data_IF_997415917621
#
_entry.id   IF_997415917621
#
_cell.length_a   1.000
_cell.length_b   1.000
_cell.length_c   1.000
_cell.angle_alpha   90.00
_cell.angle_beta   90.00
_cell.angle_gamma   90.00
#
_symmetry.space_group_name_H-M   'P 1'
#
loop_
_entity.id
_entity.type
_entity.pdbx_description
1 polymer ?
#
# COMPACT_ATOMS: atom_id res chain seq x y z
N UNK A 1 -24.19 -8.97 72.26
CA UNK A 1 -24.73 -10.05 72.51
C UNK A 1 -23.43 -11.42 71.45
N UNK A 2 -23.06 -11.44 72.55
CA UNK A 2 -22.48 -12.48 72.92
C UNK A 2 -21.71 -13.86 71.68
N UNK A 3 -20.46 -13.54 71.94
CA UNK A 3 -19.42 -14.75 72.63
C UNK A 3 -19.12 -15.54 71.23
N UNK A 4 -17.45 -16.61 71.39
CA UNK A 4 -16.82 -16.54 72.13
C UNK A 4 -16.01 -17.65 71.05
N UNK A 5 -14.19 -17.24 71.49
CA UNK A 5 -13.35 -17.83 72.09
C UNK A 5 -13.14 -19.61 71.83
N UNK A 6 -12.05 -19.71 71.63
CA UNK A 6 -11.05 -20.45 72.43
C UNK A 6 -10.04 -21.03 71.39
N UNK A 7 -8.80 -20.98 71.11
CA UNK A 7 -7.37 -20.72 71.91
C UNK A 7 -7.17 -22.74 72.22
N UNK A 8 -5.50 -22.55 71.67
CA UNK A 8 -5.36 -23.59 72.32
C UNK A 8 -4.99 -25.53 71.80
N UNK A 9 -3.75 -25.71 71.10
CA UNK A 9 -2.31 -25.65 72.10
C UNK A 9 -1.12 -26.60 71.32
N UNK A 10 -0.31 -26.11 71.22
CA UNK A 10 0.67 -27.38 70.92
C UNK A 10 1.09 -28.42 72.14
N UNK A 11 2.11 -28.95 71.86
CA UNK A 11 3.45 -29.24 72.07
C UNK A 11 4.41 -29.92 71.22
N UNK A 12 5.45 -29.57 71.39
CA UNK A 12 6.87 -30.27 71.37
C UNK A 12 7.27 -31.85 71.35
N UNK A 13 8.34 -32.38 70.96
CA UNK A 13 9.19 -32.21 71.42
C UNK A 13 10.14 -33.41 70.70
N UNK A 14 11.49 -32.91 70.50
CA UNK A 14 12.68 -33.84 70.81
C UNK A 14 13.41 -34.88 69.65
N UNK A 15 14.66 -34.62 69.71
CA UNK A 15 15.41 -34.91 68.49
C UNK A 15 16.18 -36.35 68.62
N UNK A 16 16.79 -36.57 67.69
CA UNK A 16 18.20 -38.07 68.05
C UNK A 16 18.60 -37.90 66.34
N UNK A 17 19.57 -37.57 66.86
CA UNK A 17 21.41 -38.51 66.62
C UNK A 17 21.50 -38.91 64.48
N UNK A 18 22.74 -38.32 64.60
CA UNK A 18 23.85 -38.74 63.87
C UNK A 18 24.42 -40.00 64.08
N UNK A 19 24.48 -41.07 63.44
CA UNK A 19 26.30 -41.69 63.15
C UNK A 19 26.83 -41.36 61.97
N UNK A 20 28.30 -41.10 61.92
CA UNK A 20 29.27 -41.06 61.24
C UNK A 20 29.71 -42.62 60.85
N UNK A 21 30.22 -42.89 59.81
CA UNK A 21 31.40 -43.42 59.47
C UNK A 21 31.52 -44.02 58.50
N UNK A 22 32.59 -44.05 57.84
CA UNK A 22 33.55 -45.05 57.52
C UNK A 22 33.80 -45.07 55.91
N UNK A 23 34.68 -44.80 55.43
CA UNK A 23 35.54 -44.68 54.33
C UNK A 23 35.75 -46.63 53.63
N UNK A 24 35.69 -46.50 52.14
CA UNK A 24 35.82 -47.72 51.39
C UNK A 24 36.25 -47.66 49.88
N UNK A 25 37.22 -47.06 49.83
CA UNK A 25 37.79 -47.15 48.32
C UNK A 25 37.09 -48.86 47.48
N UNK A 26 36.85 -48.22 46.15
CA UNK A 26 37.34 -48.78 45.26
C UNK A 26 36.34 -48.27 43.89
N UNK A 27 37.41 -48.79 42.85
CA UNK A 27 37.85 -48.20 41.65
C UNK A 27 36.91 -48.51 40.64
N UNK A 28 36.42 -47.37 39.88
CA UNK A 28 36.34 -47.07 38.05
C UNK A 28 35.35 -48.34 37.45
N UNK A 29 34.39 -48.45 36.85
CA UNK A 29 35.79 -47.75 35.64
C UNK A 29 34.89 -46.81 34.56
N UNK A 30 35.13 -45.85 33.66
CA UNK A 30 34.78 -44.53 32.53
C UNK A 30 33.31 -44.80 32.19
N UNK A 31 32.75 -43.55 32.80
CA UNK A 31 31.18 -43.71 31.90
C UNK A 31 31.29 -42.36 31.17
N UNK A 32 31.43 -42.94 29.86
CA UNK A 32 31.51 -42.32 28.71
C UNK A 32 30.10 -40.61 28.68
N UNK A 33 30.75 -39.49 28.58
CA UNK A 33 29.86 -38.58 28.61
C UNK A 33 29.26 -38.68 27.33
N UNK A 34 28.03 -38.58 27.15
CA UNK A 34 27.31 -38.42 26.31
C UNK A 34 27.32 -36.95 25.87
N UNK A 35 27.43 -36.10 24.94
CA UNK A 35 27.08 -34.99 25.01
C UNK A 35 25.31 -34.57 25.39
N UNK A 36 25.04 -33.82 26.35
CA UNK A 36 24.12 -33.59 26.84
C UNK A 36 23.62 -32.50 25.47
N UNK A 37 22.72 -32.70 24.81
CA UNK A 37 21.93 -31.69 23.88
C UNK A 37 20.91 -30.59 24.52
N UNK A 38 20.83 -29.77 24.01
CA UNK A 38 20.55 -28.13 24.39
C UNK A 38 19.18 -29.13 25.22
N UNK A 39 19.28 -28.32 26.48
CA UNK A 39 18.05 -28.22 27.07
C UNK A 39 16.34 -27.99 26.68
N UNK A 40 15.96 -28.57 27.00
CA UNK A 40 14.33 -28.27 26.55
C UNK A 40 14.12 -26.58 27.16
N UNK A 41 14.28 -26.29 28.02
CA UNK A 41 14.42 -24.84 28.03
C UNK A 41 14.98 -23.75 27.12
N UNK A 42 16.41 -24.60 26.69
CA UNK A 42 17.04 -23.55 25.47
C UNK A 42 16.52 -23.97 24.50
N UNK A 43 15.60 -25.02 23.88
CA UNK A 43 15.00 -24.74 22.67
C UNK A 43 13.60 -24.04 22.98
N UNK A 44 12.84 -23.83 24.05
CA UNK A 44 11.91 -23.31 24.30
C UNK A 44 12.41 -21.80 24.24
N UNK A 45 13.69 -21.44 24.50
CA UNK A 45 13.91 -19.84 24.43
C UNK A 45 14.46 -19.63 22.71
N UNK A 46 14.74 -20.96 21.75
CA UNK A 46 14.58 -20.61 20.63
C UNK A 46 13.85 -20.81 19.78
N UNK A 47 12.52 -21.36 20.31
CA UNK A 47 11.57 -21.19 19.65
C UNK A 47 10.60 -19.88 20.31
N UNK A 48 10.87 -18.52 19.33
CA UNK A 48 10.13 -17.89 19.27
C UNK A 48 10.40 -15.88 19.61
N UNK A 49 11.26 -15.40 19.36
CA UNK A 49 10.81 -14.41 18.64
C UNK A 49 10.61 -14.55 17.33
N UNK A 50 9.17 -13.83 17.32
CA UNK A 50 8.56 -13.49 16.29
C UNK A 50 9.93 -12.81 15.37
N UNK A 51 10.90 -13.36 14.34
CA UNK A 51 11.46 -12.62 13.32
C UNK A 51 10.51 -11.47 13.17
N UNK A 52 10.94 -10.19 12.79
CA UNK A 52 9.90 -9.56 12.04
C UNK A 52 9.93 -9.70 10.55
N UNK A 53 9.49 -10.77 10.30
CA UNK A 53 9.11 -11.89 9.21
C UNK A 53 8.68 -10.70 8.11
N UNK A 54 9.67 -10.71 6.94
CA UNK A 54 9.19 -9.72 5.53
C UNK A 54 7.67 -10.50 5.57
N UNK A 55 6.71 -9.57 5.51
CA UNK A 55 5.44 -10.17 5.15
C UNK A 55 5.58 -10.59 3.39
N UNK A 56 6.03 -11.39 3.25
CA UNK A 56 6.56 -11.90 1.71
C UNK A 56 4.72 -11.44 0.75
N UNK A 57 3.55 -11.90 1.24
CA UNK A 57 2.14 -11.56 1.25
C UNK A 57 2.49 -9.86 0.62
N UNK A 58 2.40 -9.40 1.44
CA UNK A 58 2.58 -7.75 1.39
C UNK A 58 3.80 -7.26 0.07
N UNK A 59 4.92 -7.82 0.05
CA UNK A 59 5.60 -7.35 -1.07
C UNK A 59 4.74 -8.74 -1.88
N UNK A 60 4.89 -9.66 -2.14
CA UNK A 60 4.12 -10.07 -3.41
C UNK A 60 2.83 -9.12 -3.99
N UNK A 61 1.67 -8.56 -2.94
CA UNK A 61 1.03 -7.37 -3.33
C UNK A 61 1.14 -5.94 -3.76
N UNK A 62 2.29 -5.76 -3.32
CA UNK A 62 2.87 -4.23 -4.14
C UNK A 62 3.53 -4.71 -5.64
N UNK A 63 4.31 -6.00 -5.88
CA UNK A 63 4.54 -6.16 -7.11
C UNK A 63 3.71 -7.07 -8.21
N UNK A 64 2.71 -7.05 -7.67
CA UNK A 64 1.44 -6.68 -8.76
C UNK A 64 0.63 -5.41 -8.85
N UNK A 65 0.69 -4.51 -7.74
CA UNK A 65 0.65 -2.93 -7.92
C UNK A 65 1.53 -2.45 -8.75
N UNK A 66 2.86 -2.85 -8.81
CA UNK A 66 3.73 -2.71 -10.16
C UNK A 66 3.62 -3.00 -11.67
N UNK A 67 3.13 -4.34 -11.33
CA UNK A 67 2.94 -4.92 -13.01
C UNK A 67 1.43 -4.04 -13.38
N UNK A 68 1.03 -4.00 -12.77
CA UNK A 68 -0.93 -3.08 -12.95
C UNK A 68 -0.48 -2.06 -13.35
N UNK A 69 0.51 -0.98 -13.25
CA UNK A 69 0.66 0.11 -13.34
C UNK A 69 1.52 -0.03 -14.87
N UNK A 70 2.08 -1.03 -14.81
CA UNK A 70 2.99 -1.28 -16.13
C UNK A 70 2.01 -1.67 -17.40
N UNK A 71 1.09 -2.40 -16.82
CA UNK A 71 0.08 -2.67 -17.93
C UNK A 71 -1.00 -1.22 -17.84
N UNK A 72 -1.01 -0.33 -17.46
CA UNK A 72 -1.34 0.92 -17.86
C UNK A 72 -0.30 1.99 -18.61
N UNK A 73 0.38 1.89 -18.16
CA UNK A 73 1.36 2.99 -19.37
C UNK A 73 2.24 2.28 -20.67
N UNK A 74 2.05 0.71 -20.45
CA UNK A 74 2.81 0.66 -21.90
C UNK A 74 2.09 -1.01 -22.17
N UNK A 75 1.11 -1.04 -21.74
CA UNK A 75 0.07 -2.03 -21.95
C UNK A 75 -0.70 -2.21 -23.24
N UNK A 76 -1.54 -3.05 -24.03
CA UNK A 76 -2.06 -2.46 -24.92
C UNK A 76 -3.60 -1.91 -24.81
N UNK A 77 -4.26 -0.85 -25.50
CA UNK A 77 -5.36 -0.31 -24.57
C UNK A 77 -6.31 -1.51 -24.47
N UNK A 78 -7.29 -1.22 -23.59
CA UNK A 78 -8.48 -1.79 -23.20
C UNK A 78 -9.24 -2.78 -24.29
N UNK A 79 -10.08 -1.87 -25.02
CA UNK A 79 -10.63 -2.37 -26.66
C UNK A 79 -10.08 -3.18 -26.78
N UNK A 80 -9.03 -3.45 -26.80
CA UNK A 80 -8.41 -4.94 -27.55
C UNK A 80 -9.27 -6.55 -27.08
N UNK A 81 -9.99 -6.18 -26.19
CA UNK A 81 -11.14 -7.11 -25.37
C UNK A 81 -10.54 -7.92 -25.25
N UNK A 82 -11.75 -9.37 -25.01
CA UNK A 82 -11.29 -10.33 -24.69
C UNK A 82 -10.85 -10.94 -23.00
N UNK A 83 -9.81 -11.42 -22.88
CA UNK A 83 -9.87 -11.74 -21.44
C UNK A 83 -8.62 -10.68 -21.05
N UNK A 84 -7.82 -10.44 -22.29
CA UNK A 84 -6.52 -9.35 -21.77
C UNK A 84 -7.17 -8.11 -21.82
N UNK A 85 -8.17 -7.78 -22.35
CA UNK A 85 -8.48 -5.90 -22.43
C UNK A 85 -9.20 -6.13 -20.93
N UNK A 86 -10.00 -6.78 -20.97
CA UNK A 86 -10.32 -7.67 -19.47
C UNK A 86 -9.14 -7.28 -17.74
N UNK A 87 -8.58 -8.29 -18.08
CA UNK A 87 -7.54 -8.19 -16.93
C UNK A 87 -6.63 -6.58 -16.64
N UNK A 88 -6.08 -6.41 -18.13
CA UNK A 88 -5.11 -4.57 -18.63
C UNK A 88 -6.47 -3.60 -17.70
N UNK A 89 -7.98 -3.52 -17.83
CA UNK A 89 -8.80 -2.72 -17.33
C UNK A 89 -9.20 -3.44 -15.88
N UNK A 90 -9.06 -4.60 -15.35
CA UNK A 90 -9.30 -4.68 -13.66
C UNK A 90 -7.95 -3.87 -13.62
N UNK A 91 -6.89 -4.27 -13.71
CA UNK A 91 -5.17 -3.17 -13.57
C UNK A 91 -5.45 -1.97 -13.05
N UNK A 92 -6.38 -1.00 -14.42
CA UNK A 92 -5.93 0.55 -14.59
C UNK A 92 -7.07 0.91 -12.46
N UNK A 93 -6.24 1.97 -12.67
CA UNK A 93 -6.49 2.98 -11.49
C UNK A 93 -6.30 1.90 -10.18
N UNK A 94 -6.92 0.17 -10.10
CA UNK A 94 -6.76 -0.05 -9.02
C UNK A 94 -5.26 -0.72 -8.50
N UNK A 95 -4.33 -0.41 -9.53
CA UNK A 95 -3.00 -1.04 -9.17
C UNK A 95 -2.55 0.22 -8.07
N UNK A 96 -2.97 1.22 -8.83
CA UNK A 96 -2.46 2.66 -8.31
C UNK A 96 -3.58 3.20 -6.37
N UNK A 97 -4.32 2.97 -6.60
CA UNK A 97 -4.76 2.27 -5.09
C UNK A 97 -4.65 1.78 -4.30
N UNK A 98 -4.29 0.28 -4.67
CA UNK A 98 -3.46 -0.47 -3.72
C UNK A 98 -1.60 -0.42 -3.49
N UNK A 99 -1.36 -0.10 -4.37
CA UNK A 99 -0.08 1.20 -4.20
C UNK A 99 0.01 2.44 -3.09
N UNK A 100 -1.29 2.68 -3.14
CA UNK A 100 -1.54 3.85 -1.82
C UNK A 100 -1.40 2.97 -0.78
N UNK A 101 -2.22 2.03 -0.60
CA UNK A 101 -2.89 1.41 0.52
C UNK A 101 -1.30 0.56 1.05
N UNK A 102 -0.37 0.51 0.54
CA UNK A 102 0.45 -0.09 0.49
C UNK A 102 1.56 0.79 1.70
N UNK A 103 1.63 2.16 0.76
CA UNK A 103 2.39 2.97 1.09
C UNK A 103 1.59 3.28 2.38
N UNK A 104 0.82 3.53 2.62
CA UNK A 104 0.16 3.70 3.96
C UNK A 104 0.48 2.82 5.68
N UNK A 105 -0.10 1.40 4.63
CA UNK A 105 0.96 0.31 5.20
C UNK A 105 2.71 0.12 5.88
N UNK A 106 3.01 0.79 5.18
CA UNK A 106 4.81 0.92 4.67
C UNK A 106 4.91 2.24 6.18
N UNK A 107 4.08 3.42 6.07
CA UNK A 107 4.42 4.33 6.98
C UNK A 107 3.97 3.77 8.54
N UNK A 108 3.01 2.58 8.85
CA UNK A 108 3.02 2.01 9.79
C UNK A 108 4.01 1.22 10.45
N UNK A 109 4.98 0.53 9.55
CA UNK A 109 5.80 -0.02 9.82
C UNK A 109 6.89 0.41 10.91
N UNK A 110 7.22 1.70 9.56
CA UNK A 110 8.36 2.63 9.80
C UNK A 110 8.10 3.17 11.52
N UNK A 111 6.51 3.95 11.51
CA UNK A 111 6.70 4.49 12.75
C UNK A 111 5.85 3.52 14.02
N UNK A 112 6.10 2.16 13.92
CA UNK A 112 5.95 1.29 14.53
C UNK A 112 4.57 0.19 14.60
N UNK A 113 4.76 -0.87 14.76
CA UNK A 113 3.71 -2.38 14.36
C UNK A 113 4.26 -3.06 15.45
N UNK A 114 3.07 -3.07 16.53
CA UNK A 114 1.67 -3.18 16.48
C UNK A 114 1.06 -1.74 17.31
N UNK A 115 2.05 -1.61 17.97
CA UNK A 115 1.86 0.00 18.46
C UNK A 115 2.76 0.77 18.12
N UNK A 116 2.61 2.20 17.94
CA UNK A 116 3.04 3.31 17.46
C UNK A 116 4.40 3.58 18.54
N UNK A 117 5.56 4.10 17.97
CA UNK A 117 6.64 4.71 18.41
C UNK A 117 6.52 6.10 19.32
N UNK A 118 6.84 5.91 20.63
CA UNK A 118 6.41 7.34 21.29
C UNK A 118 7.74 7.84 21.68
N UNK A 119 7.50 9.12 22.44
CA UNK A 119 8.90 9.91 22.79
C UNK A 119 10.22 9.82 21.88
N UNK A 120 11.37 10.22 22.11
CA UNK A 120 11.92 10.26 21.33
C UNK A 120 12.31 9.24 19.80
N UNK A 121 11.78 8.16 20.24
CA UNK A 121 11.63 7.07 18.70
C UNK A 121 10.42 7.29 17.92
N UNK A 122 9.39 7.89 18.68
CA UNK A 122 8.37 8.53 17.82
C UNK A 122 9.02 9.53 17.05
N UNK A 123 9.76 10.92 17.45
CA UNK A 123 10.29 11.97 16.84
C UNK A 123 10.68 11.37 15.87
N UNK A 124 11.97 10.83 15.95
CA UNK A 124 12.94 9.94 15.07
C UNK A 124 12.34 9.50 14.07
N UNK A 125 10.94 9.06 14.07
CA UNK A 125 10.10 7.98 12.86
C UNK A 125 9.43 9.10 12.16
N UNK A 126 8.59 9.84 12.97
CA UNK A 126 8.16 11.23 12.35
C UNK A 126 9.36 11.85 11.42
N UNK A 127 10.50 12.20 11.83
CA UNK A 127 11.75 12.79 11.56
C UNK A 127 11.97 11.92 9.64
N UNK A 128 12.26 10.94 9.58
CA UNK A 128 12.24 10.00 8.90
C UNK A 128 11.02 9.95 7.45
N UNK A 129 9.54 9.86 8.67
CA UNK A 129 8.69 10.08 7.04
C UNK A 129 8.82 11.34 6.66
N UNK A 130 9.11 12.71 7.14
CA UNK A 130 9.03 13.75 6.84
C UNK A 130 10.13 13.50 5.91
N UNK A 131 11.22 13.39 6.16
CA UNK A 131 12.48 13.41 4.83
C UNK A 131 12.13 12.32 3.46
N UNK A 132 11.85 11.11 4.09
CA UNK A 132 11.02 10.68 3.02
C UNK A 132 9.97 11.00 2.08
N UNK A 133 9.04 11.86 2.48
CA UNK A 133 8.03 12.53 1.74
C UNK A 133 8.56 13.84 0.89
N UNK A 134 9.34 14.27 1.55
CA UNK A 134 10.15 15.43 0.68
C UNK A 134 11.03 15.03 -0.14
N UNK A 135 12.02 13.69 0.17
CA UNK A 135 12.49 12.93 -1.21
C UNK A 135 11.73 12.35 -2.60
N UNK A 136 10.78 11.70 -1.76
CA UNK A 136 9.78 11.55 -3.33
C UNK A 136 8.90 12.30 -3.87
N UNK A 137 8.76 13.40 -3.18
CA UNK A 137 8.03 14.39 -3.67
C UNK A 137 9.01 15.47 -4.86
N UNK A 138 10.58 15.64 -4.61
CA UNK A 138 11.58 15.83 -5.28
C UNK A 138 11.77 15.06 -6.61
N UNK A 139 11.84 13.59 -6.08
CA UNK A 139 11.49 12.59 -6.99
C UNK A 139 10.47 12.71 -8.29
N UNK A 140 9.87 12.50 -7.43
CA UNK A 140 8.04 12.82 -8.54
C UNK A 140 8.34 13.63 -9.63
N UNK A 141 8.84 15.42 -8.61
CA UNK A 141 8.66 16.30 -9.82
C UNK A 141 10.06 16.17 -10.49
N UNK A 142 10.94 15.69 -10.49
CA UNK A 142 11.91 15.65 -11.21
C UNK A 142 11.61 14.41 -12.59
N UNK A 143 10.80 13.45 -12.45
CA UNK A 143 10.33 12.47 -12.97
C UNK A 143 9.31 12.99 -14.15
N UNK A 144 7.95 13.88 -13.48
CA UNK A 144 7.48 14.63 -14.12
C UNK A 144 7.88 15.58 -15.09
N UNK A 145 9.39 16.55 -14.75
CA UNK A 145 9.57 17.15 -15.87
C UNK A 145 10.69 16.47 -17.10
N UNK A 146 10.31 15.46 -17.32
CA UNK A 146 10.22 14.50 -18.19
C UNK A 146 9.29 14.72 -19.20
N UNK A 147 8.35 15.15 -19.06
CA UNK A 147 7.68 15.10 -19.71
C UNK A 147 7.11 13.68 -20.63
N UNK A 148 6.67 13.08 -20.10
CA UNK A 148 6.63 11.68 -20.65
C UNK A 148 4.79 11.87 -20.18
N UNK A 149 3.79 10.78 -20.98
CA UNK A 149 2.86 11.01 -20.40
C UNK A 149 2.29 9.89 -19.14
N UNK A 150 3.41 9.56 -18.73
CA UNK A 150 2.70 9.08 -17.10
C UNK A 150 2.97 9.80 -16.01
N UNK A 151 1.22 9.46 -15.65
CA UNK A 151 1.11 10.46 -14.28
C UNK A 151 1.91 10.34 -13.74
N UNK A 152 3.09 10.98 -12.68
CA UNK A 152 3.80 10.35 -11.91
C UNK A 152 3.33 10.70 -10.43
N UNK A 153 2.99 9.25 -9.86
CA UNK A 153 1.61 9.78 -8.21
C UNK A 153 3.01 9.55 -7.48
N UNK A 154 4.54 9.87 -7.62
CA UNK A 154 5.39 9.84 -6.37
C UNK A 154 5.01 11.34 -5.71
N UNK A 155 5.03 12.34 -6.65
CA UNK A 155 4.76 14.11 -5.62
C UNK A 155 3.56 13.87 -5.13
N UNK A 156 2.41 13.75 -5.54
CA UNK A 156 1.60 13.21 -4.83
C UNK A 156 1.98 12.51 -3.23
N UNK A 157 2.33 11.59 -3.62
CA UNK A 157 2.68 10.34 -2.57
C UNK A 157 3.53 11.43 -1.31
N UNK A 158 4.57 12.45 -1.78
CA UNK A 158 5.58 13.44 -0.60
C UNK A 158 4.30 14.02 -0.06
N UNK A 159 2.80 14.88 -0.39
CA UNK A 159 2.23 15.32 0.58
C UNK A 159 1.33 14.05 0.77
N UNK A 160 0.96 13.55 0.52
CA UNK A 160 0.12 12.31 1.28
C UNK A 160 0.59 11.74 2.53
N UNK A 161 2.05 11.92 2.47
CA UNK A 161 2.56 11.05 3.66
C UNK A 161 2.64 12.04 4.90
N UNK A 162 2.70 13.19 4.64
CA UNK A 162 2.57 14.56 5.19
C UNK A 162 1.60 14.76 6.05
N UNK A 163 0.09 14.66 5.08
CA UNK A 163 -1.23 14.53 5.42
C UNK A 163 -1.49 13.70 6.43
N UNK A 164 -1.40 12.05 5.90
CA UNK A 164 -1.92 11.42 6.88
C UNK A 164 -0.82 11.04 8.04
N UNK A 165 0.49 11.57 8.42
CA UNK A 165 1.16 11.66 9.13
C UNK A 165 1.13 11.65 11.06
N UNK A 166 0.02 12.69 10.81
CA UNK A 166 -0.77 12.70 12.57
C UNK A 166 -1.08 11.75 12.75
N UNK A 167 -1.76 10.87 11.97
CA UNK A 167 -3.17 9.74 12.28
C UNK A 167 -2.14 8.49 12.71
N UNK A 168 -0.66 8.56 12.66
CA UNK A 168 0.00 7.46 12.98
C UNK A 168 -0.14 6.75 14.40
N UNK A 169 -0.64 7.73 15.36
CA UNK A 169 -0.69 7.41 16.31
C UNK A 169 -2.35 6.78 16.75
N UNK A 170 -3.44 6.83 15.92
CA UNK A 170 -4.90 6.41 16.18
C UNK A 170 -4.48 4.81 16.04
N UNK A 171 -5.82 4.04 16.77
CA UNK A 171 -6.16 2.57 16.44
C UNK A 171 -6.66 1.99 14.98
N UNK A 172 -6.71 0.89 14.96
CA UNK A 172 -6.94 0.51 13.67
C UNK A 172 -8.33 1.10 13.42
N UNK A 173 -9.38 0.66 14.29
CA UNK A 173 -10.93 0.92 14.61
C UNK A 173 -10.77 2.76 13.90
N UNK A 174 -10.36 3.33 14.64
CA UNK A 174 -10.44 4.78 13.85
C UNK A 174 -9.64 4.95 13.16
N UNK A 175 -9.06 4.46 12.21
CA UNK A 175 -8.18 4.50 11.31
C UNK A 175 -9.16 4.23 10.15
N UNK A 176 -9.70 2.83 10.24
CA UNK A 176 -10.59 2.65 9.30
C UNK A 176 -12.00 3.44 9.00
N UNK A 177 -12.50 3.77 10.87
CA UNK A 177 -13.60 4.46 10.77
C UNK A 177 -12.89 6.29 10.09
N UNK A 178 -12.08 6.89 9.53
CA UNK A 178 -11.29 7.98 9.24
C UNK A 178 -11.51 7.58 7.85
N UNK A 179 -10.89 6.19 7.36
CA UNK A 179 -10.70 6.18 6.04
C UNK A 179 -11.64 5.62 5.46
N UNK A 180 -13.37 5.31 6.05
CA UNK A 180 -14.77 4.89 5.25
C UNK A 180 -15.27 6.38 5.29
N UNK A 181 -15.34 6.99 6.28
CA UNK A 181 -15.88 8.56 6.29
C UNK A 181 -15.80 9.65 5.32
N UNK A 182 -14.01 9.52 5.20
CA UNK A 182 -13.12 10.23 4.13
C UNK A 182 -13.45 9.59 2.62
N UNK A 183 -13.65 8.43 2.79
CA UNK A 183 -13.92 7.64 1.27
C UNK A 183 -15.46 8.12 0.41
N UNK A 184 -16.15 8.77 1.62
CA UNK A 184 -17.79 9.17 1.12
C UNK A 184 -17.93 10.35 0.98
N UNK A 185 -17.22 11.54 1.98
CA UNK A 185 -16.81 12.96 2.13
C UNK A 185 -15.86 13.39 1.09
N UNK A 186 -14.95 12.94 1.00
CA UNK A 186 -13.62 13.66 0.26
C UNK A 186 -14.01 14.07 -1.17
N UNK A 187 -14.68 13.02 -1.32
CA UNK A 187 -15.17 13.07 -3.06
C UNK A 187 -15.99 14.14 -3.43
N UNK A 188 -17.18 14.26 -2.15
CA UNK A 188 -17.95 15.25 -2.61
C UNK A 188 -17.80 16.66 -2.35
N UNK A 189 -16.31 16.71 -1.47
CA UNK A 189 -15.84 18.27 -1.07
C UNK A 189 -14.76 17.98 -2.47
N UNK A 190 -14.19 17.48 -2.88
CA UNK A 190 -13.12 17.19 -4.75
C UNK A 190 -14.64 17.98 -5.37
N UNK A 191 -15.50 17.41 -6.04
CA UNK A 191 -16.18 17.71 -6.84
C UNK A 191 -16.63 18.73 -6.54
N UNK A 192 -17.66 19.79 -5.05
CA UNK A 192 -17.98 21.15 -5.01
C UNK A 192 -16.45 22.07 -5.06
N UNK A 193 -15.46 21.47 -4.76
CA UNK A 193 -14.32 22.86 -5.13
C UNK A 193 -13.75 22.76 -6.36
N UNK A 194 -13.66 21.46 -7.64
CA UNK A 194 -13.26 21.77 -8.68
C UNK A 194 -14.85 22.24 -9.17
N UNK A 195 -15.80 22.24 -9.10
CA UNK A 195 -16.50 23.04 -9.73
C UNK A 195 -16.98 24.82 -9.36
N UNK A 196 -15.87 25.17 -8.25
CA UNK A 196 -16.00 26.71 -7.95
C UNK A 196 -14.48 26.92 -8.70
N UNK A 197 -13.61 25.92 -9.74
CA UNK A 197 -12.83 26.34 -10.39
C UNK A 197 -13.13 27.45 -11.60
N UNK A 198 -12.90 28.19 -11.67
CA UNK A 198 -13.10 29.36 -12.96
C UNK A 198 -12.29 29.87 -13.55
N UNK A 199 -11.93 30.01 -15.05
CA UNK A 199 -10.65 31.02 -15.21
C UNK A 199 -10.84 32.27 -14.58
N UNK A 200 -9.65 32.44 -14.03
CA UNK A 200 -9.17 34.10 -13.43
C UNK A 200 -9.56 33.90 -11.97
N UNK A 201 -10.14 32.49 -11.73
CA UNK A 201 -11.03 32.44 -10.27
C UNK A 201 -9.71 32.59 -9.09
N UNK A 202 -10.01 32.15 -8.31
CA UNK A 202 -9.53 31.72 -7.22
C UNK A 202 -8.35 30.95 -6.90
N UNK A 203 -8.08 29.71 -7.86
CA UNK A 203 -7.02 28.67 -8.08
C UNK A 203 -5.93 29.17 -9.02
N UNK A 204 -6.26 30.45 -9.94
CA UNK A 204 -5.47 30.72 -10.47
C UNK A 204 -4.43 31.68 -10.21
N UNK A 205 -5.29 32.66 -9.18
CA UNK A 205 -4.84 33.61 -7.88
C UNK A 205 -3.88 32.66 -6.87
N UNK A 206 -4.03 31.64 -6.45
CA UNK A 206 -3.18 30.70 -5.77
C UNK A 206 -1.96 30.13 -6.94
N UNK A 207 -1.99 29.53 -7.63
CA UNK A 207 -1.19 28.43 -8.62
C UNK A 207 -0.33 30.08 -9.39
N UNK A 208 -0.56 31.22 -9.35
CA UNK A 208 0.21 32.48 -9.76
C UNK A 208 1.49 33.00 -8.49
N UNK A 209 0.77 32.62 -7.41
CA UNK A 209 1.60 32.57 -5.89
C UNK A 209 2.43 31.89 -6.11
N UNK A 210 2.23 30.38 -6.25
CA UNK A 210 2.47 29.32 -6.13
C UNK A 210 4.20 28.89 -5.82
N UNK A 211 5.33 29.29 -5.30
CA UNK A 211 6.45 28.73 -5.53
C UNK A 211 6.63 27.24 -6.15
N UNK A 212 6.09 26.67 -5.82
CA UNK A 212 5.98 25.25 -6.39
C UNK A 212 5.38 24.80 -8.06
N UNK A 213 4.33 25.81 -8.13
CA UNK A 213 3.92 25.92 -10.03
C UNK A 213 5.30 26.47 -10.25
N UNK A 214 5.74 27.58 -10.25
CA UNK A 214 6.82 28.30 -11.11
C UNK A 214 7.74 27.03 -11.23
N UNK A 215 8.25 26.86 -10.22
CA UNK A 215 9.40 25.64 -10.50
C UNK A 215 8.88 24.42 -11.13
N UNK A 216 7.87 24.21 -10.95
CA UNK A 216 7.66 22.49 -12.10
C UNK A 216 6.86 22.86 -12.85
N UNK A 217 6.18 24.18 -13.46
CA UNK A 217 5.54 24.15 -14.83
C UNK A 217 4.23 23.90 -14.61
N UNK A 218 3.72 23.46 -12.99
CA UNK A 218 2.39 22.43 -13.02
C UNK A 218 1.63 23.55 -12.37
N UNK A 219 -0.17 23.35 -11.71
CA UNK A 219 -0.46 24.27 -11.28
C UNK A 219 -0.05 23.77 -9.51
N UNK A 220 0.78 23.24 -9.23
CA UNK A 220 1.74 23.24 -7.77
C UNK A 220 0.83 22.37 -6.89
N UNK A 221 0.30 23.20 -5.79
CA UNK A 221 -0.47 22.81 -4.65
C UNK A 221 -1.86 22.66 -5.25
N UNK A 222 -2.06 23.16 -5.84
CA UNK A 222 -3.96 23.32 -6.99
C UNK A 222 -4.03 21.92 -7.57
N UNK A 223 -2.97 21.92 -7.64
CA UNK A 223 -2.92 20.54 -8.90
C UNK A 223 -2.39 19.05 -7.87
N UNK A 224 -1.79 18.99 -6.73
CA UNK A 224 -1.86 17.85 -5.72
C UNK A 224 -2.62 18.25 -5.04
N UNK A 225 -3.45 18.97 -4.56
CA UNK A 225 -4.53 18.74 -3.60
C UNK A 225 -6.19 18.15 -4.51
N UNK A 226 -6.40 18.77 -5.95
CA UNK A 226 -7.41 18.65 -6.32
C UNK A 226 -7.77 18.58 -7.58
N UNK A 227 -6.61 18.75 -8.49
CA UNK A 227 -6.98 19.13 -9.86
C UNK A 227 -6.19 17.69 -10.88
N UNK A 228 -4.98 17.42 -10.18
CA UNK A 228 -3.99 16.24 -10.33
C UNK A 228 -5.31 15.14 -10.20
N UNK A 229 -4.30 13.88 -11.16
CA UNK A 229 -4.41 12.59 -11.41
C UNK A 229 -4.47 12.24 -9.88
N UNK A 230 -4.00 12.20 -8.73
CA UNK A 230 -4.12 11.56 -7.48
C UNK A 230 -4.31 12.73 -6.61
N UNK A 231 -5.42 12.88 -6.54
CA UNK A 231 -5.51 14.40 -5.73
C UNK A 231 -5.47 14.33 -4.19
N UNK A 232 -4.64 14.42 -3.07
CA UNK A 232 -4.53 13.97 -2.09
C UNK A 232 -5.92 14.41 -1.03
N UNK A 233 -6.90 14.72 -1.44
CA UNK A 233 -8.10 14.76 -0.81
C UNK A 233 -8.61 13.22 -1.32
N UNK A 234 -9.01 12.86 -2.08
CA UNK A 234 -9.69 11.91 -2.44
C UNK A 234 -9.04 10.08 -2.80
N UNK A 235 -7.33 10.51 -2.43
CA UNK A 235 -6.39 9.23 -2.19
C UNK A 235 -5.97 9.07 -0.72
N UNK A 236 -6.03 10.29 0.22
CA UNK A 236 -5.77 10.15 1.86
C UNK A 236 -6.94 8.62 1.74
N UNK A 237 -7.70 8.38 2.05
CA UNK A 237 -8.46 7.41 2.36
C UNK A 237 -8.24 5.85 1.87
N UNK A 238 -7.16 5.74 1.04
CA UNK A 238 -6.51 4.81 0.22
C UNK A 238 -5.38 4.90 1.60
N UNK A 239 -4.73 5.64 1.74
CA UNK A 239 -3.50 5.31 2.66
C UNK A 239 -4.06 5.49 4.38
N UNK A 240 -4.89 5.50 4.55
CA UNK A 240 -5.47 5.54 5.94
C UNK A 240 -5.64 3.82 6.25
N UNK A 241 -6.52 3.54 5.19
CA UNK A 241 -7.21 2.41 5.22
C UNK A 241 -5.49 1.04 4.91
N UNK A 242 -5.03 1.56 4.41
CA UNK A 242 -3.49 0.84 4.25
C UNK A 242 -2.91 0.86 5.84
N UNK A 243 -2.81 2.16 6.55
CA UNK A 243 -2.50 2.57 8.18
C UNK A 243 -3.43 1.13 9.11
N UNK A 244 -4.66 1.60 8.66
CA UNK A 244 -6.05 0.54 9.45
C UNK A 244 -5.10 -0.98 9.87
N UNK A 245 -4.82 -1.36 8.55
CA UNK A 245 -4.86 -2.91 7.96
C UNK A 245 -3.39 -3.57 8.79
N UNK A 246 -2.23 -2.04 8.11
CA UNK A 246 -1.19 -2.46 9.29
C UNK A 246 -1.14 -2.48 10.83
N UNK A 247 -2.20 -1.90 11.34
CA UNK A 247 -2.48 -2.01 12.55
C UNK A 247 -2.96 -3.63 13.55
N UNK A 248 -3.67 -4.12 11.90
CA UNK A 248 -4.08 -5.90 12.29
C UNK A 248 -2.84 -6.70 12.49
N UNK A 249 -3.46 -7.65 13.47
CA UNK A 249 -2.71 -9.17 13.48
C UNK A 249 -2.81 -9.80 12.11
N UNK A 250 -1.87 -9.48 11.35
CA UNK A 250 -2.37 -10.24 9.83
C UNK A 250 -1.83 -11.82 9.89
N UNK A 251 -1.74 -12.04 11.27
CA UNK A 251 -0.70 -13.92 11.16
C UNK A 251 -2.04 -14.29 11.54
N UNK A 252 -3.56 -13.96 11.86
CA UNK A 252 -4.61 -14.85 12.30
C UNK A 252 -5.24 -14.97 11.01
N UNK A 253 -5.81 -16.07 10.65
CA UNK A 253 -6.63 -16.56 9.44
C UNK A 253 -8.02 -15.70 9.79
N UNK A 254 -8.12 -15.88 11.19
CA UNK A 254 -9.59 -15.02 11.30
C UNK A 254 -9.87 -13.48 10.55
N UNK A 255 -8.37 -13.04 10.73
CA UNK A 255 -8.44 -11.36 10.46
C UNK A 255 -8.48 -11.22 8.64
N UNK A 256 -7.29 -12.19 8.39
CA UNK A 256 -7.34 -12.51 6.70
C UNK A 256 -8.92 -12.63 5.98
N UNK A 257 -9.40 -13.44 6.52
CA UNK A 257 -10.53 -13.74 6.29
C UNK A 257 -11.80 -12.63 6.28
N UNK A 258 -11.73 -12.04 7.34
CA UNK A 258 -12.55 -10.29 7.65
C UNK A 258 -11.91 -9.62 6.55
N UNK A 259 -10.53 -9.66 6.30
CA UNK A 259 -10.10 -8.39 4.90
C UNK A 259 -10.89 -8.86 3.73
N UNK A 260 -10.87 -10.35 3.55
CA UNK A 260 -11.32 -10.32 2.32
C UNK A 260 -12.89 -10.78 1.81
N UNK A 261 -13.59 -10.55 3.40
CA UNK A 261 -15.02 -10.61 2.92
C UNK A 261 -15.31 -8.83 3.32
N UNK A 262 -14.83 -7.92 3.49
CA UNK A 262 -14.41 -6.66 3.54
C UNK A 262 -14.01 -5.79 2.61
N UNK A 263 -13.43 -6.50 1.87
CA UNK A 263 -12.57 -6.35 0.56
C UNK A 263 -13.64 -6.44 -0.19
N UNK A 264 -14.19 -7.64 -0.48
CA UNK A 264 -15.38 -7.85 -1.46
C UNK A 264 -16.91 -7.56 -1.52
N UNK A 265 -17.03 -6.76 0.08
CA UNK A 265 -17.98 -6.38 0.40
C UNK A 265 -18.13 -4.56 0.02
N UNK A 266 -16.87 -4.13 0.01
CA UNK A 266 -16.64 -2.87 -0.11
C UNK A 266 -16.53 -2.65 -2.39
N UNK A 267 -15.75 -3.75 -2.48
CA UNK A 267 -15.85 -3.86 -3.88
C UNK A 267 -17.16 -3.94 -4.65
N UNK A 268 -18.27 -4.76 -4.29
CA UNK A 268 -19.64 -4.94 -4.44
C UNK A 268 -20.67 -3.56 -4.49
N UNK A 269 -20.48 -3.07 -2.72
CA UNK A 269 -20.94 -1.90 -2.95
C UNK A 269 -20.31 -0.41 -3.60
N UNK A 270 -19.06 -0.38 -4.17
CA UNK A 270 -18.62 0.67 -4.93
C UNK A 270 -19.12 0.25 -6.09
N UNK A 271 -19.22 -0.71 -6.83
CA UNK A 271 -19.01 -1.27 -8.50
C UNK A 271 -20.21 -1.20 -8.72
N UNK A 272 -20.96 -2.20 -7.56
CA UNK A 272 -22.28 -2.52 -8.25
C UNK A 272 -23.44 -2.06 -7.59
N UNK A 273 -23.09 -0.62 -6.16
CA UNK A 273 -24.15 0.65 -6.55
C UNK A 273 -23.79 1.62 -7.24
N UNK A 274 -22.28 2.09 -7.90
CA UNK A 274 -22.28 2.45 -9.22
C UNK A 274 -23.62 2.10 -10.20
N UNK A 275 -22.84 0.80 -10.51
CA UNK A 275 -23.68 0.02 -11.59
C UNK A 275 -25.36 0.23 -11.30
N UNK A 276 -26.05 0.39 -10.09
CA UNK A 276 -27.17 0.25 -9.78
C UNK A 276 -27.80 2.14 -9.69
N UNK A 277 -26.78 2.71 -9.09
CA UNK A 277 -27.02 4.45 -9.35
C UNK A 277 -27.21 4.49 -10.63
N UNK A 278 -26.18 4.77 -11.55
CA UNK A 278 -26.55 5.05 -12.85
C UNK A 278 -27.92 4.51 -13.19
N UNK A 279 -28.45 3.05 -13.49
CA UNK A 279 -29.65 2.83 -13.76
C UNK A 279 -30.97 3.19 -13.51
N UNK A 280 -31.10 3.57 -11.95
CA UNK A 280 -32.11 4.01 -11.08
C UNK A 280 -32.49 5.56 -11.30
N UNK A 281 -31.13 6.24 -11.11
CA UNK A 281 -31.17 7.57 -11.33
C UNK A 281 -31.96 7.75 -13.00
N UNK A 282 -32.67 8.59 -13.08
CA UNK A 282 -33.37 8.94 -14.28
C UNK A 282 -32.22 9.99 -15.03
N UNK A 283 -32.06 9.69 -16.22
CA UNK A 283 -31.07 10.02 -17.36
C UNK A 283 -29.82 10.14 -17.07
N UNK A 284 -29.35 9.44 -15.58
CA UNK A 284 -27.49 9.89 -15.32
C UNK A 284 -26.90 9.09 -16.26
N UNK A 285 -26.94 8.08 -17.05
CA UNK A 285 -26.35 7.34 -17.95
C UNK A 285 -26.33 8.36 -19.44
N UNK A 286 -27.29 9.14 -20.15
CA UNK A 286 -27.23 9.75 -20.79
C UNK A 286 -26.49 11.34 -20.34
N UNK A 287 -26.79 11.99 -19.24
CA UNK A 287 -25.69 12.67 -18.67
C UNK A 287 -24.22 12.39 -18.16
N UNK A 288 -23.96 11.11 -18.18
CA UNK A 288 -23.18 11.17 -18.30
C UNK A 288 -22.22 10.94 -19.77
N UNK A 289 -22.72 10.11 -20.71
CA UNK A 289 -22.15 10.33 -22.03
C UNK A 289 -22.12 11.51 -22.67
N UNK A 290 -22.82 12.55 -22.55
CA UNK A 290 -22.89 13.84 -22.79
C UNK A 290 -21.89 14.70 -22.50
N UNK A 291 -21.52 14.23 -20.96
CA UNK A 291 -20.20 15.03 -20.72
C UNK A 291 -18.80 14.56 -21.06
N UNK A 292 -18.88 13.62 -21.63
CA UNK A 292 -17.50 12.84 -22.00
C UNK A 292 -17.55 12.82 -23.78
N UNK A 293 -16.20 12.69 -23.79
CA UNK A 293 -15.64 12.67 -25.04
C UNK A 293 -15.92 10.99 -25.88
N UNK A 294 -17.07 10.86 -26.06
CA UNK A 294 -17.64 9.69 -26.84
C UNK A 294 -16.95 8.25 -26.20
N UNK A 295 -17.20 8.75 -25.06
CA UNK A 295 -16.95 7.61 -24.26
C UNK A 295 -18.03 6.61 -24.00
N UNK A 296 -17.80 4.97 -23.50
CA UNK A 296 -18.92 4.19 -22.59
C UNK A 296 -20.23 4.19 -21.80
N UNK A 297 -20.55 5.22 -21.27
CA UNK A 297 -21.53 5.31 -20.69
C UNK A 297 -21.51 3.81 -20.07
N UNK A 298 -22.20 3.10 -20.52
CA UNK A 298 -22.85 1.67 -20.09
C UNK A 298 -21.44 1.27 -19.09
N UNK A 299 -19.79 1.54 -19.38
CA UNK A 299 -19.27 0.49 -18.61
C UNK A 299 -18.90 1.53 -17.46
N UNK A 300 -19.25 2.50 -17.48
CA UNK A 300 -19.05 3.67 -16.24
C UNK A 300 -19.02 3.58 -14.70
N UNK A 301 -20.08 2.31 -14.50
CA UNK A 301 -19.76 1.93 -13.48
C UNK A 301 -18.52 1.17 -12.29
N UNK A 302 -17.54 1.00 -13.84
CA UNK A 302 -16.41 0.15 -13.32
C UNK A 302 -15.04 0.42 -14.19
N UNK A 303 -15.32 0.82 -15.77
CA UNK A 303 -14.02 0.96 -16.92
C UNK A 303 -14.00 2.41 -17.20
N UNK A 304 -12.53 2.45 -17.52
CA UNK A 304 -12.11 3.67 -17.79
C UNK A 304 -12.34 4.34 -19.27
N UNK A 305 -13.07 3.04 -19.79
CA UNK A 305 -13.62 3.22 -21.25
C UNK A 305 -15.25 4.27 -21.66
N UNK A 306 -15.51 4.84 -19.89
CA UNK A 306 -16.25 5.92 -20.06
C UNK A 306 -15.57 7.05 -20.67
N UNK A 307 -14.49 7.38 -20.30
CA UNK A 307 -13.59 8.65 -21.31
C UNK A 307 -13.50 9.60 -19.61
N UNK A 308 -13.09 10.63 -20.20
CA UNK A 308 -13.03 12.00 -18.99
C UNK A 308 -14.10 13.05 -19.39
N UNK A 309 -14.33 13.33 -18.43
CA UNK A 309 -15.29 14.73 -18.56
C UNK A 309 -14.27 16.29 -19.15
N UNK A 310 -15.04 16.41 -20.75
CA UNK A 310 -15.18 17.30 -21.27
C UNK A 310 -14.74 18.74 -20.98
N UNK A 311 -15.57 18.98 -19.82
CA UNK A 311 -15.76 20.15 -18.83
C UNK A 311 -16.19 19.95 -17.37
N UNK A 312 -16.49 20.72 -16.85
CA UNK A 312 -16.80 20.76 -14.89
C UNK A 312 -18.02 19.28 -15.25
N UNK A 313 -17.58 18.02 -14.33
CA UNK A 313 -18.40 17.30 -14.61
C UNK A 313 -19.77 17.18 -14.13
N UNK A 314 -21.16 16.90 -14.81
CA UNK A 314 -22.36 17.04 -13.90
C UNK A 314 -22.53 16.46 -13.13
N UNK A 315 -23.75 16.43 -11.86
CA UNK A 315 -23.54 15.65 -10.95
C UNK A 315 -23.75 14.48 -11.13
N UNK A 316 -24.42 14.08 -12.06
CA UNK A 316 -24.38 13.08 -12.55
C UNK A 316 -23.16 11.58 -12.46
N UNK A 317 -22.02 12.52 -12.61
CA UNK A 317 -20.82 12.20 -12.22
C UNK A 317 -20.19 11.19 -10.98
N UNK A 318 -20.77 11.70 -9.80
CA UNK A 318 -20.92 11.49 -8.82
C UNK A 318 -20.88 9.67 -8.77
N UNK A 319 -21.96 9.61 -9.34
CA UNK A 319 -22.55 8.05 -9.62
C UNK A 319 -21.64 7.08 -10.08
N UNK A 320 -20.06 7.40 -10.90
CA UNK A 320 -19.08 6.36 -11.82
C UNK A 320 -18.69 6.04 -10.64
N UNK A 321 -18.15 4.79 -11.43
CA UNK A 321 -16.55 3.86 -10.53
C UNK A 321 -15.50 3.64 -11.17
N UNK A 322 -15.79 4.61 -12.51
CA UNK A 322 -14.11 4.12 -13.45
C UNK A 322 -13.09 4.72 -12.67
N UNK A 323 -11.95 4.12 -13.07
CA UNK A 323 -10.41 4.44 -12.62
C UNK A 323 -10.34 6.19 -13.01
N UNK A 324 -9.87 6.74 -11.53
CA UNK A 324 -9.63 8.25 -11.65
C UNK A 324 -10.82 9.18 -11.64
N UNK A 325 -12.05 8.62 -11.73
CA UNK A 325 -13.33 9.29 -11.62
C UNK A 325 -13.53 10.23 -10.07
N UNK A 326 -12.24 10.16 -9.17
CA UNK A 326 -12.63 10.51 -7.90
C UNK A 326 -14.09 10.55 -7.10
N UNK A 327 -14.66 9.72 -7.28
CA UNK A 327 -16.15 9.40 -6.36
C UNK A 327 -16.26 8.69 -5.52
N UNK A 328 -16.76 8.68 -4.31
CA UNK A 328 -17.50 7.87 -3.40
C UNK A 328 -17.47 6.49 -3.79
N UNK A 329 -17.73 5.93 -5.20
CA UNK A 329 -18.19 4.56 -5.38
C UNK A 329 -16.51 4.33 -5.72
N UNK A 330 -15.69 4.52 -6.94
CA UNK A 330 -14.66 4.43 -7.34
C UNK A 330 -13.63 4.39 -6.08
N UNK A 331 -13.74 5.31 -4.88
CA UNK A 331 -12.89 4.90 -3.76
C UNK A 331 -13.17 3.98 -2.89
N UNK A 332 -14.36 3.46 -2.67
CA UNK A 332 -14.89 2.60 -2.00
C UNK A 332 -14.56 1.24 -2.72
N UNK A 333 -14.94 1.41 -4.38
CA UNK A 333 -14.89 0.04 -5.10
C UNK A 333 -13.17 -0.20 -5.17
N UNK A 334 -12.19 0.57 -5.39
CA UNK A 334 -10.61 0.13 -5.18
C UNK A 334 -9.98 0.00 -3.83
N UNK A 335 -10.70 0.56 -2.70
CA UNK A 335 -10.64 0.24 -1.50
C UNK A 335 -10.80 -1.38 -1.18
N UNK A 336 -12.34 -1.67 -1.64
CA UNK A 336 -12.40 -2.94 -1.35
C UNK A 336 -11.22 -3.80 -2.66
N UNK A 337 -10.94 -4.02 -3.72
CA UNK A 337 -10.09 -4.36 -4.43
C UNK A 337 -9.11 -4.95 -3.49
N UNK A 338 -8.80 -3.66 -3.28
CA UNK A 338 -6.90 -3.78 -2.42
C UNK A 338 -6.99 -4.61 -1.70
N UNK A 339 -7.97 -4.47 -0.78
CA UNK A 339 -7.95 -5.60 0.32
C UNK A 339 -8.07 -6.86 0.10
N UNK A 340 -8.75 -7.11 -0.76
CA UNK A 340 -8.79 -8.64 -1.23
C UNK A 340 -7.91 -8.82 -2.24
N UNK A 341 -6.82 -8.05 -2.25
CA UNK A 341 -5.70 -8.48 -3.15
C UNK A 341 -4.81 -8.94 -1.93
N UNK A 342 -4.58 -8.03 -0.99
CA UNK A 342 -3.89 -7.88 0.00
C UNK A 342 -3.86 -9.43 0.80
N UNK A 343 -5.13 -9.49 1.23
CA UNK A 343 -5.93 -10.29 1.75
C UNK A 343 -5.05 -12.06 1.01
N UNK A 344 -5.37 -12.12 -0.07
CA UNK A 344 -5.59 -13.18 -1.04
C UNK A 344 -3.93 -13.50 -1.43
N UNK A 345 -3.17 -12.33 -1.12
CA UNK A 345 -1.39 -12.61 -1.14
C UNK A 345 -1.10 -12.99 -0.41
N UNK A 346 -1.50 -12.80 1.45
CA UNK A 346 -1.07 -12.81 2.64
C UNK A 346 -1.68 -14.70 2.43
N UNK A 347 -2.77 -15.10 2.69
CA UNK A 347 -3.10 -16.15 1.97
C UNK A 347 -2.61 -17.18 1.44
N UNK A 348 -2.08 -16.48 0.03
CA UNK A 348 -1.14 -17.62 -0.76
C UNK A 348 0.29 -17.89 -0.14
N UNK A 349 0.60 -17.00 0.13
CA UNK A 349 2.05 -16.58 0.89
C UNK A 349 1.85 -17.75 2.35
N UNK A 350 1.19 -18.57 2.80
CA UNK A 350 0.91 -18.99 3.91
C UNK A 350 0.25 -20.50 3.86
N UNK A 351 -0.53 -20.60 2.80
CA UNK A 351 -1.25 -21.82 2.93
C UNK A 351 -0.83 -22.77 1.39
N UNK A 352 -0.26 -21.46 0.51
CA UNK A 352 0.31 -22.59 -0.74
C UNK A 352 1.97 -22.34 -1.22
N UNK A 353 2.85 -23.17 -0.49
CA UNK A 353 4.28 -23.28 -0.47
C UNK A 353 4.79 -23.04 -2.21
N UNK A 354 3.49 -23.58 -2.68
CA UNK A 354 3.94 -24.09 -4.29
C UNK A 354 4.09 -22.81 -5.10
N UNK A 355 3.01 -22.37 -4.50
CA UNK A 355 2.49 -20.76 -5.51
C UNK A 355 3.44 -19.65 -4.94
N UNK A 356 3.67 -19.56 -3.98
CA UNK A 356 4.72 -18.85 -3.31
C UNK A 356 6.05 -18.89 -3.84
N UNK A 357 6.37 -20.07 -3.62
CA UNK A 357 8.00 -20.42 -4.33
C UNK A 357 7.56 -19.47 -6.17
N UNK A 358 6.27 -20.15 -6.83
CA UNK A 358 6.45 -19.51 -8.05
C UNK A 358 6.13 -17.51 -8.16
N UNK A 359 5.58 -17.20 -7.26
CA UNK A 359 5.91 -16.10 -7.21
C UNK A 359 6.48 -15.05 -6.45
N UNK A 360 7.66 -15.69 -6.06
CA UNK A 360 8.94 -15.24 -5.21
C UNK A 360 9.17 -13.86 -6.50
N UNK A 361 9.54 -14.40 -7.16
CA UNK A 361 9.95 -13.39 -8.73
C UNK A 361 9.16 -11.94 -8.34
N UNK A 362 7.83 -12.42 -8.61
CA UNK A 362 7.02 -10.87 -8.39
C UNK A 362 7.32 -10.47 -7.12
N UNK A 363 7.34 -11.27 -5.69
CA UNK A 363 7.81 -10.70 -4.77
C UNK A 363 8.67 -9.92 -4.03
N UNK A 364 9.85 -10.42 -4.99
CA UNK A 364 11.26 -9.60 -5.60
C UNK A 364 10.93 -8.11 -5.90
N UNK A 365 10.35 -7.92 -6.98
CA UNK A 365 9.65 -6.64 -7.66
C UNK A 365 9.36 -5.89 -7.08
N UNK A 366 8.07 -6.75 -6.09
CA UNK A 366 7.45 -5.79 -4.70
C UNK A 366 8.62 -4.90 -3.70
N UNK A 367 9.92 -6.21 -3.44
CA UNK A 367 10.82 -5.38 -2.44
C UNK A 367 11.44 -4.07 -2.93
N UNK A 368 11.62 -3.82 -4.45
CA UNK A 368 12.37 -2.53 -5.18
C UNK A 368 11.31 -2.17 -5.67
N UNK A 369 9.84 -2.03 -5.01
CA UNK A 369 9.01 -1.45 -6.16
C UNK A 369 9.40 0.16 -6.42
N UNK A 370 10.47 0.79 -5.56
CA UNK A 370 10.64 2.38 -6.00
C UNK A 370 11.26 2.17 -6.97
N UNK A 371 12.44 1.15 -7.03
CA UNK A 371 13.50 1.36 -8.15
C UNK A 371 13.02 1.11 -9.60
N UNK A 372 12.28 -0.10 -9.55
CA UNK A 372 11.42 -0.71 -10.86
C UNK A 372 10.18 0.19 -11.66
N UNK A 373 9.30 1.36 -10.37
CA UNK A 373 8.89 2.05 -11.03
C UNK A 373 9.83 3.49 -11.59
N UNK A 374 10.11 4.28 -10.99
CA UNK A 374 11.35 5.06 -11.43
C UNK A 374 12.13 4.43 -12.54
N UNK A 375 12.28 3.31 -12.71
CA UNK A 375 13.35 2.91 -13.48
C UNK A 375 12.14 2.44 -15.09
N UNK A 376 10.82 2.39 -14.69
CA UNK A 376 10.16 2.09 -16.05
C UNK A 376 9.94 3.58 -16.92
N UNK A 377 9.75 4.29 -15.75
CA UNK A 377 9.70 5.95 -16.19
C UNK A 377 11.10 6.60 -17.31
N UNK A 378 12.13 6.44 -16.74
CA UNK A 378 13.20 6.29 -17.33
C UNK A 378 13.55 5.83 -18.51
N UNK A 379 13.05 4.28 -18.59
CA UNK A 379 13.35 3.48 -19.70
C UNK A 379 12.22 3.76 -20.61
N UNK A 380 10.92 4.36 -20.71
CA UNK A 380 9.87 4.58 -21.26
C UNK A 380 10.33 6.11 -22.21
N UNK A 381 10.83 7.26 -21.08
CA UNK A 381 11.27 8.19 -21.56
C UNK A 381 12.79 8.08 -22.34
N UNK A 382 13.19 7.09 -22.28
CA UNK A 382 14.58 7.31 -23.13
C UNK A 382 14.26 6.26 -24.48
N UNK A 383 12.95 5.48 -24.68
CA UNK A 383 12.68 4.88 -25.63
C UNK A 383 11.69 5.95 -26.27
N UNK A 384 10.74 6.52 -25.98
CA UNK A 384 9.75 7.13 -26.85
C UNK A 384 10.75 8.60 -27.08
N UNK A 385 11.07 9.43 -26.32
CA UNK A 385 11.89 10.49 -26.53
C UNK A 385 13.09 10.37 -27.46
N UNK A 386 13.86 9.76 -26.93
CA UNK A 386 15.44 9.64 -27.07
C UNK A 386 15.55 8.90 -28.89
N UNK A 387 14.97 7.38 -28.07
CA UNK A 387 15.23 6.75 -29.34
C UNK A 387 14.06 6.55 -30.70
N UNK A 388 12.91 7.21 -29.68
CA UNK A 388 11.79 7.28 -30.77
C UNK A 388 11.36 5.74 -31.22
N UNK A 389 11.38 4.61 -30.63
CA UNK A 389 11.06 3.71 -30.90
C UNK A 389 9.64 3.49 -31.20
N UNK A 390 9.35 3.18 -32.68
CA UNK A 390 7.37 2.62 -32.80
C UNK A 390 6.47 2.22 -32.46
N UNK A 391 7.23 1.12 -31.77
CA UNK A 391 6.23 0.33 -30.46
C UNK A 391 6.34 0.30 -29.44
N UNK A 392 6.62 1.69 -28.96
CA UNK A 392 6.22 2.10 -27.64
C UNK A 392 4.83 2.57 -27.71
N UNK A 393 4.65 2.99 -28.67
CA UNK A 393 3.71 3.66 -29.13
C UNK A 393 2.58 2.83 -29.52
N UNK A 394 2.71 1.83 -30.02
CA UNK A 394 1.75 0.70 -30.67
C UNK A 394 0.54 0.16 -29.52
N UNK A 395 -0.18 0.66 -29.47
CA UNK A 395 -0.96 0.26 -27.92
C UNK A 395 -1.96 -1.01 -28.47
N UNK A 396 -2.01 -2.03 -30.03
CA UNK A 396 -2.18 -2.76 -30.27
C UNK A 396 -2.23 -4.16 -29.49
N UNK A 397 -2.88 -5.26 -29.20
CA UNK A 397 -2.62 -6.12 -28.92
C UNK A 397 -1.08 -6.72 -29.58
N UNK A 398 -0.84 -6.91 -30.62
CA UNK A 398 0.35 -7.17 -31.13
C UNK A 398 1.61 -6.34 -31.25
N UNK A 399 1.14 -5.25 -30.93
CA UNK A 399 2.16 -4.52 -30.03
C UNK A 399 2.89 -3.84 -28.84
N UNK A 400 1.66 -3.74 -28.04
CA UNK A 400 1.50 -3.13 -26.60
C UNK A 400 2.04 -4.81 -25.77
N UNK A 401 1.11 -5.71 -26.26
CA UNK A 401 1.46 -6.76 -25.55
C UNK A 401 3.15 -7.47 -25.17
N UNK A 402 3.54 -7.57 -26.32
CA UNK A 402 5.10 -7.82 -26.37
C UNK A 402 6.27 -6.75 -25.56
N UNK A 403 5.40 -5.49 -25.50
CA UNK A 403 5.95 -4.46 -24.44
C UNK A 403 5.81 -4.50 -23.47
N UNK A 404 4.80 -4.87 -22.93
CA UNK A 404 4.32 -5.08 -21.56
C UNK A 404 5.13 -6.02 -21.11
N UNK A 405 5.25 -7.15 -21.75
CA UNK A 405 5.80 -8.61 -20.95
C UNK A 405 6.90 -8.39 -21.32
N UNK A 406 8.07 -7.56 -22.01
CA UNK A 406 9.61 -7.06 -22.11
C UNK A 406 9.35 -6.32 -20.90
N UNK A 407 8.93 -5.11 -20.27
CA UNK A 407 9.15 -4.46 -19.20
C UNK A 407 8.94 -5.26 -17.68
N UNK A 408 7.77 -6.20 -17.69
CA UNK A 408 7.70 -7.07 -16.64
C UNK A 408 8.77 -8.07 -16.39
N UNK A 409 9.03 -8.66 -17.48
CA UNK A 409 10.36 -9.44 -17.61
C UNK A 409 11.42 -9.00 -16.97
N UNK A 410 12.21 -8.01 -17.99
CA UNK A 410 12.86 -6.93 -17.46
C UNK A 410 13.20 -6.68 -15.89
N UNK A 411 12.01 -6.09 -15.28
CA UNK A 411 12.23 -5.64 -14.00
C UNK A 411 11.85 -6.98 -13.15
N UNK A 412 11.61 -8.23 -13.60
CA UNK A 412 11.40 -9.53 -13.09
C UNK A 412 12.61 -10.13 -12.57
N UNK A 413 13.34 -10.01 -13.74
CA UNK A 413 15.28 -10.71 -13.85
C UNK A 413 16.24 -9.36 -12.98
N UNK A 414 16.28 -8.28 -13.18
CA UNK A 414 16.37 -7.02 -12.35
C UNK A 414 16.53 -7.72 -10.61
N UNK A 415 15.21 -7.71 -10.19
CA UNK A 415 14.74 -7.79 -9.22
C UNK A 415 15.08 -9.12 -8.59
N UNK A 416 14.95 -10.06 -9.36
CA UNK A 416 15.43 -11.76 -8.70
C UNK A 416 17.09 -11.36 -8.47
N UNK A 417 17.98 -11.03 -9.90
CA UNK A 417 19.25 -11.07 -9.70
C UNK A 417 19.79 -10.21 -8.57
N UNK A 418 19.48 -8.43 -8.25
CA UNK A 418 19.44 -7.65 -7.73
C UNK A 418 19.64 -8.70 -5.90
N UNK A 419 18.19 -9.29 -5.59
CA UNK A 419 18.06 -9.77 -4.27
C UNK A 419 18.68 -10.47 -4.10
N UNK A 420 19.52 -11.29 -4.90
CA UNK A 420 20.27 -12.31 -4.65
C UNK A 420 21.76 -11.24 -4.07
N UNK A 421 22.23 -10.36 -4.24
CA UNK A 421 23.42 -10.15 -4.03
C UNK A 421 22.79 -8.91 -3.36
N UNK A 422 21.94 -8.41 -3.10
CA UNK A 422 21.68 -6.91 -2.43
C UNK A 422 20.45 -6.94 -1.16
N UNK A 423 20.23 -6.41 0.12
CA UNK A 423 19.15 -6.71 0.28
C UNK A 423 18.22 -5.57 0.29
N UNK A 424 17.96 -4.43 -0.65
CA UNK A 424 17.53 -3.82 -0.57
C UNK A 424 17.81 -2.98 -2.24
N UNK A 425 16.95 -2.37 -3.10
CA UNK A 425 16.60 -1.94 -3.97
C UNK A 425 17.82 -1.10 -4.43
N UNK A 426 18.44 -0.12 -5.61
CA UNK A 426 19.01 0.92 -5.23
C UNK A 426 18.39 2.10 -4.83
N UNK A 427 17.30 2.45 -4.80
CA UNK A 427 16.44 3.53 -4.77
C UNK A 427 15.79 3.44 -3.39
N UNK A 428 15.23 2.17 -3.01
CA UNK A 428 15.29 1.96 -1.51
C UNK A 428 16.35 1.86 -0.47
N UNK A 429 17.72 1.36 -1.27
CA UNK A 429 18.66 2.14 -0.24
C UNK A 429 19.38 3.36 -0.25
N UNK A 430 19.01 4.45 -1.24
CA UNK A 430 19.17 5.74 -1.62
C UNK A 430 18.62 6.44 -0.53
N UNK A 431 17.17 6.24 -0.54
CA UNK A 431 16.26 6.55 0.42
C UNK A 431 16.20 6.44 1.82
N UNK A 432 16.94 5.29 2.40
CA UNK A 432 17.29 4.92 3.54
C UNK A 432 18.23 5.59 4.10
N UNK A 433 19.09 5.81 3.23
CA UNK A 433 20.32 6.36 3.78
C UNK A 433 20.33 8.29 3.79
N UNK A 434 19.14 8.57 3.03
CA UNK A 434 18.62 9.85 3.16
C UNK A 434 17.63 10.11 4.47
N UNK A 435 17.09 9.01 5.36
CA UNK A 435 16.74 8.93 6.20
C UNK A 435 17.43 8.96 7.84
N UNK A 436 18.78 8.48 7.41
CA UNK A 436 20.04 8.54 8.12
C UNK A 436 19.73 9.93 9.78
N UNK A 437 19.78 10.84 9.05
CA UNK A 437 19.95 11.99 9.81
C UNK A 437 19.07 12.20 10.99
N UNK A 438 17.92 11.47 10.43
CA UNK A 438 16.65 11.49 11.44
C UNK A 438 16.82 11.12 13.14
N UNK A 439 18.13 9.98 13.07
CA UNK A 439 18.59 9.52 14.11
C UNK A 439 18.88 10.49 15.26
N UNK A 440 19.78 11.44 14.95
CA UNK A 440 20.05 12.80 15.77
C UNK A 440 18.92 13.10 16.35
N UNK A 441 17.72 13.13 15.40
CA UNK A 441 16.43 13.99 16.45
C UNK A 441 16.27 13.63 17.64
N UNK A 442 16.23 14.81 18.69
CA UNK A 442 16.65 14.40 20.28
C UNK A 442 15.33 14.37 20.82
#
# INVERSE_FOLDING_TARGET
>A
MNHQDMTLKTPSGVPVEVPEARAGARSSPAARTHPSGPSAAARALSAGTPSTGRLVGIDLARGLAVFGMYSAHVGPDVTVGGPVGFLLEAARGRSSALFALLAGFSLVIITGRPRPRTGRAGRQAVARIVIRAVVLAALGYALTALDTDVAVILSFYGLLFLTVLPLYRLRAATLALIAATGALVMPLLLYAIRSSIQPGGWADAVTARDPLARVTGTDGFVELLFTGEYPVLTWMPFMVAGMAVARLDLTRPGIRSRLALAGGGLAVLGYGGSWLALRLVPHALSTVAAATDGGSASSAWWSDTVGDPVAHPPSAWLLVAAPHSQTAFSVLGNTGVALAVVAGCLAVAERMPRLTALARPVAAVGTMALTVYVLHILVLWFLSDVWRVPAIDDESLHGGLPVLLGFIGTATLLAVVWTRLFRRGPLEYLLHRATQPARHVR
#
